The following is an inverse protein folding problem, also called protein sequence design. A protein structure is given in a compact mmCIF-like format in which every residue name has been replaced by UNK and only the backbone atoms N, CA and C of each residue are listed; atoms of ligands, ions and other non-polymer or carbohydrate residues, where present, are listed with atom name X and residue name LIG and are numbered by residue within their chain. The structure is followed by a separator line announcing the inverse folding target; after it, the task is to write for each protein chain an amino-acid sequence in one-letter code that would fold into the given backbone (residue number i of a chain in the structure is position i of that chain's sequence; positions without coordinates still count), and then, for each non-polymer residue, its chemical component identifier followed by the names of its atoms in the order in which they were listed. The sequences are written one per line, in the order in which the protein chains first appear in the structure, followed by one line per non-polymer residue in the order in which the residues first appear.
data_IF_402559910322
#
_entry.id   IF_402559910322
#
_cell.length_a   1.000
_cell.length_b   1.000
_cell.length_c   1.000
_cell.angle_alpha   90.00
_cell.angle_beta   90.00
_cell.angle_gamma   90.00
#
_symmetry.space_group_name_H-M   'P 1'
#
loop_
_entity.id
_entity.type
_entity.pdbx_description
1 polymer ?
#
# COMPACT_ATOMS: atom_id res chain seq x y z
N UNK A 1 -18.83 -2.53 13.48
CA UNK A 1 -17.67 -3.38 12.85
C UNK A 1 -17.75 -4.88 12.47
N UNK A 2 -17.51 -5.86 11.28
CA UNK A 2 -17.68 -6.75 10.64
C UNK A 2 -16.54 -7.47 11.00
N UNK A 3 -16.63 -8.72 11.70
CA UNK A 3 -15.63 -9.88 12.38
C UNK A 3 -14.86 -10.05 11.02
N UNK A 4 -13.90 -10.16 11.64
CA UNK A 4 -12.36 -10.13 11.28
C UNK A 4 -12.17 -11.71 11.02
N UNK A 5 -12.24 -12.62 10.51
CA UNK A 5 -12.18 -14.04 10.62
C UNK A 5 -10.79 -14.36 10.05
N UNK A 6 -10.04 -15.30 11.20
CA UNK A 6 -8.61 -15.57 11.13
C UNK A 6 -8.59 -16.80 9.52
N UNK A 7 -9.48 -17.19 8.83
CA UNK A 7 -9.45 -17.81 7.90
C UNK A 7 -9.32 -16.90 6.85
N UNK A 8 -9.70 -15.44 6.47
CA UNK A 8 -9.59 -14.85 5.37
C UNK A 8 -8.09 -14.93 4.82
N UNK A 9 -8.17 -14.61 3.61
CA UNK A 9 -7.29 -14.57 2.60
C UNK A 9 -6.74 -12.99 2.49
N UNK A 10 -6.27 -12.82 2.69
CA UNK A 10 -5.39 -11.47 2.95
C UNK A 10 -4.51 -11.15 1.21
N UNK A 11 -4.67 -10.05 0.44
CA UNK A 11 -3.85 -9.54 -0.47
C UNK A 11 -3.24 -8.04 0.04
N UNK A 12 -2.08 -7.88 0.27
CA UNK A 12 -1.53 -6.28 0.78
C UNK A 12 -0.79 -5.59 -0.31
N UNK A 13 -0.96 -4.44 -0.65
CA UNK A 13 -0.39 -3.61 -1.66
C UNK A 13 -0.06 -2.08 -1.33
N UNK A 14 1.33 -2.08 -1.27
CA UNK A 14 2.02 -0.87 -1.01
C UNK A 14 2.31 -0.15 -2.03
N UNK A 15 2.01 1.15 -1.94
CA UNK A 15 2.42 2.34 -2.56
C UNK A 15 3.67 2.68 -1.72
N UNK A 16 4.66 1.90 -1.88
CA UNK A 16 6.31 2.45 -0.92
C UNK A 16 6.54 3.88 -1.33
N UNK A 17 6.21 4.40 -2.15
CA UNK A 17 6.70 5.84 -2.85
C UNK A 17 5.54 6.85 -2.26
N UNK A 18 4.41 6.58 -1.99
CA UNK A 18 3.39 7.57 -1.38
C UNK A 18 3.85 7.70 0.23
N UNK A 19 4.22 6.02 0.64
CA UNK A 19 4.24 6.14 2.38
C UNK A 19 5.26 7.08 2.42
N UNK A 20 6.55 6.31 1.91
CA UNK A 20 8.18 7.25 2.28
C UNK A 20 7.88 8.64 2.27
N UNK A 21 7.08 9.06 1.14
CA UNK A 21 7.53 10.88 1.02
C UNK A 21 6.73 11.72 2.59
N UNK A 22 5.22 10.92 2.62
CA UNK A 22 4.24 10.83 3.66
C UNK A 22 5.34 11.12 4.93
N UNK A 23 5.45 9.88 5.40
CA UNK A 23 6.31 10.02 6.36
C UNK A 23 7.66 10.55 6.51
N UNK A 24 8.58 10.99 5.69
CA UNK A 24 9.46 11.63 5.43
C UNK A 24 9.05 12.95 5.62
N UNK A 25 8.18 13.80 5.05
CA UNK A 25 7.60 15.37 5.16
C UNK A 25 6.75 15.37 6.32
N UNK A 26 5.80 14.45 7.22
CA UNK A 26 5.59 14.86 8.72
C UNK A 26 6.44 14.50 9.50
N UNK A 27 7.17 13.34 9.43
CA UNK A 27 7.80 13.04 10.98
C UNK A 27 9.51 12.81 10.77
N UNK A 28 10.14 12.80 9.11
CA UNK A 28 11.24 12.98 9.10
C UNK A 28 11.95 11.39 9.48
N UNK A 29 10.88 10.89 9.44
CA UNK A 29 10.95 8.86 9.67
C UNK A 29 11.05 7.95 8.42
N UNK A 30 11.58 7.18 8.55
CA UNK A 30 11.41 5.81 7.51
C UNK A 30 10.07 4.87 8.04
N UNK A 31 9.15 4.27 6.88
CA UNK A 31 8.28 3.19 7.25
C UNK A 31 9.16 2.02 8.02
N UNK A 32 8.72 1.51 8.46
CA UNK A 32 8.66 -0.03 9.27
C UNK A 32 7.88 -1.05 8.24
N UNK A 33 8.28 -1.43 7.21
CA UNK A 33 7.34 -2.75 6.53
C UNK A 33 7.49 -3.60 7.30
N UNK A 34 8.15 -4.34 7.95
CA UNK A 34 7.78 -5.22 8.75
C UNK A 34 6.56 -5.42 9.91
N UNK A 35 6.77 -4.27 10.69
CA UNK A 35 5.29 -3.87 11.41
C UNK A 35 4.00 -3.33 10.47
N UNK A 36 4.14 -2.89 9.56
CA UNK A 36 2.88 -3.07 8.31
C UNK A 36 2.19 -3.91 8.06
N UNK A 37 3.71 -4.66 7.12
CA UNK A 37 2.83 -6.08 6.86
C UNK A 37 2.37 -7.03 7.75
N UNK A 38 3.00 -6.94 9.20
CA UNK A 38 2.53 -7.85 10.46
C UNK A 38 0.77 -7.08 10.74
N UNK A 39 0.71 -5.87 10.91
CA UNK A 39 -0.59 -5.64 11.19
C UNK A 39 -1.22 -5.30 9.79
N UNK A 40 -0.99 -5.34 8.87
CA UNK A 40 -1.77 -5.49 7.59
C UNK A 40 -2.46 -7.29 7.88
N UNK A 41 -1.73 -8.19 7.99
CA UNK A 41 -1.91 -9.70 7.40
C UNK A 41 -3.29 -9.95 8.75
N UNK A 42 -2.48 -9.67 10.25
CA UNK A 42 -3.41 -9.55 11.85
C UNK A 42 -3.94 -10.81 11.62
N UNK A 43 -2.26 -12.17 11.15
CA UNK A 43 -2.85 -13.65 11.65
C UNK A 43 -3.63 -14.27 10.72
N UNK A 44 -4.07 -13.58 9.64
CA UNK A 44 -5.01 -14.07 8.59
C UNK A 44 -4.14 -14.90 7.27
N UNK A 45 -5.11 -15.10 6.38
CA UNK A 45 -3.75 -16.09 5.58
C UNK A 45 -3.13 -15.25 4.08
N UNK A 46 -1.85 -14.90 4.83
CA UNK A 46 -1.63 -14.13 3.15
C UNK A 46 -1.12 -14.92 2.12
N UNK A 47 -2.14 -13.98 1.51
CA UNK A 47 -2.34 -14.60 0.10
C UNK A 47 -0.98 -14.43 -1.25
N UNK A 48 -0.97 -12.67 -0.85
CA UNK A 48 -0.05 -11.89 -1.50
C UNK A 48 0.40 -10.67 -0.80
N UNK A 49 1.79 -10.61 -1.06
CA UNK A 49 2.07 -8.80 -0.55
C UNK A 49 3.05 -8.23 -1.81
N UNK A 50 2.41 -6.94 -2.47
CA UNK A 50 3.51 -6.43 -3.23
C UNK A 50 3.31 -5.27 -2.76
N UNK A 51 4.82 -4.67 -2.96
CA UNK A 51 5.42 -3.31 -2.57
C UNK A 51 6.09 -2.69 -3.84
N UNK A 52 5.10 -1.85 -4.03
CA UNK A 52 5.37 -0.76 -5.84
C UNK A 52 6.25 0.47 -5.21
N UNK A 53 7.44 -0.26 -6.03
CA UNK A 53 8.85 1.06 -5.81
C UNK A 53 9.08 1.40 -7.25
N UNK A 54 9.67 3.16 -7.12
CA UNK A 54 10.03 3.66 -8.32
C UNK A 54 11.68 3.56 -7.78
N UNK A 55 12.34 2.67 -8.99
CA UNK A 55 13.75 3.22 -9.57
C UNK A 55 13.96 4.73 -9.49
N UNK A 56 15.42 5.33 -8.61
CA UNK A 56 15.94 6.63 -8.87
C UNK A 56 17.41 6.28 -8.44
N UNK A 57 17.89 7.00 -9.42
CA UNK A 57 19.77 6.72 -9.36
C UNK A 57 20.35 6.57 -8.41
N UNK A 58 20.19 6.18 -7.04
CA UNK A 58 20.58 6.02 -5.96
C UNK A 58 21.11 4.84 -5.19
N UNK A 59 22.40 4.75 -5.35
CA UNK A 59 22.77 3.16 -4.49
C UNK A 59 21.84 2.55 -3.13
N UNK A 60 21.30 3.59 -2.54
CA UNK A 60 20.66 3.03 -1.32
C UNK A 60 19.49 2.51 -1.32
N UNK A 61 18.68 2.65 -2.91
CA UNK A 61 17.34 1.83 -2.56
C UNK A 61 17.84 0.40 -3.34
N UNK A 62 19.34 -0.60 -3.68
CA UNK A 62 19.10 -1.69 -3.96
C UNK A 62 18.65 -2.40 -2.82
N UNK A 63 19.49 -1.44 -1.40
CA UNK A 63 19.20 -1.89 -0.33
C UNK A 63 17.74 -1.80 0.16
N UNK A 64 17.26 -0.99 -0.24
CA UNK A 64 15.65 -0.85 0.17
C UNK A 64 14.76 -2.22 -0.42
N UNK A 65 15.16 -2.05 -1.81
CA UNK A 65 14.50 -3.53 -2.36
C UNK A 65 14.79 -4.74 -1.55
N UNK A 66 15.68 -5.31 -1.19
CA UNK A 66 16.01 -6.01 -0.54
C UNK A 66 15.48 -6.23 0.71
N UNK A 67 15.72 -5.17 1.77
CA UNK A 67 14.67 -5.30 2.70
C UNK A 67 13.48 -6.01 2.61
N UNK A 68 13.28 -5.20 1.49
CA UNK A 68 11.65 -5.22 1.23
C UNK A 68 11.10 -7.01 0.82
N UNK A 69 11.81 -7.74 0.13
CA UNK A 69 11.83 -9.19 -0.36
C UNK A 69 12.57 -9.96 1.01
N UNK A 70 13.29 -9.46 2.11
CA UNK A 70 13.05 -10.30 2.91
C UNK A 70 12.34 -10.02 4.10
N UNK A 71 11.50 -9.33 4.13
CA UNK A 71 10.42 -8.66 5.08
C UNK A 71 9.02 -9.34 4.87
N UNK A 72 9.11 -9.89 3.29
CA UNK A 72 8.42 -10.92 2.30
C UNK A 72 7.63 -10.28 1.18
N UNK A 73 7.45 -8.89 0.72
CA UNK A 73 6.88 -8.53 0.05
C UNK A 73 7.66 -9.08 -1.89
N UNK A 74 6.86 -9.13 -2.57
CA UNK A 74 7.09 -9.19 -3.96
C UNK A 74 7.12 -7.26 -5.02
N UNK A 75 8.54 -7.25 -4.82
CA UNK A 75 8.88 -6.15 -5.39
C UNK A 75 8.26 -5.39 -6.77
N UNK A 76 7.65 -4.76 -7.22
CA UNK A 76 7.38 -4.56 -7.95
C UNK A 76 8.13 -3.15 -8.59
N UNK A 77 8.91 -2.85 -9.50
CA UNK A 77 10.10 -1.68 -9.76
C UNK A 77 9.76 -1.36 -11.55
N UNK A 78 9.80 0.15 -11.18
CA UNK A 78 9.39 1.25 -12.46
C UNK A 78 10.35 2.24 -12.43
N UNK A 79 10.81 2.31 -13.60
CA UNK A 79 12.09 3.31 -13.95
C UNK A 79 11.18 4.25 -14.51
N UNK A 80 11.89 5.35 -13.50
CA UNK A 80 11.54 6.72 -13.97
C UNK A 80 11.68 7.29 -15.33
N UNK A 81 9.92 7.40 -16.08
CA UNK A 81 10.26 7.79 -17.28
C UNK A 81 9.93 9.59 -17.43
N UNK A 82 10.89 9.69 -18.51
CA UNK A 82 11.03 10.88 -18.80
C UNK A 82 10.73 11.41 -19.84
N UNK A 83 9.27 12.07 -20.34
CA UNK A 83 8.61 12.02 -21.68
C UNK A 83 9.08 13.26 -22.31
N UNK A 84 8.67 13.23 -23.65
CA UNK A 84 9.63 14.02 -24.88
C UNK A 84 8.92 15.87 -24.60
N UNK A 85 8.16 15.81 -23.73
CA UNK A 85 7.27 16.84 -23.43
C UNK A 85 7.52 17.37 -21.79
N UNK A 86 8.67 17.07 -21.80
CA UNK A 86 9.27 17.29 -20.03
C UNK A 86 8.32 16.60 -18.54
N UNK A 87 7.67 15.93 -19.03
CA UNK A 87 6.46 15.49 -18.06
C UNK A 87 7.45 14.01 -17.42
N UNK A 88 7.71 13.55 -16.01
CA UNK A 88 8.01 12.59 -15.57
C UNK A 88 6.73 11.62 -15.03
N UNK A 89 6.52 10.80 -15.30
CA UNK A 89 5.52 9.93 -15.39
C UNK A 89 6.17 8.27 -14.37
N UNK A 90 6.13 8.70 -13.04
CA UNK A 90 6.75 7.34 -12.10
C UNK A 90 5.20 7.34 -11.02
N UNK A 91 3.84 7.28 -11.58
CA UNK A 91 2.96 6.12 -10.75
C UNK A 91 2.67 4.95 -11.03
N UNK A 92 2.48 4.17 -9.83
CA UNK A 92 1.96 2.84 -9.82
C UNK A 92 0.47 2.78 -9.93
N UNK A 93 -0.02 3.36 -10.14
CA UNK A 93 -1.72 3.18 -9.82
C UNK A 93 -2.29 2.56 -10.60
N UNK A 94 -2.02 2.47 -11.94
CA UNK A 94 -2.52 1.51 -12.95
C UNK A 94 -2.24 0.26 -12.56
N UNK A 95 -1.25 0.04 -12.57
CA UNK A 95 -0.38 -1.38 -12.34
C UNK A 95 -1.17 -1.87 -10.92
N UNK A 96 -0.89 -0.79 -9.96
CA UNK A 96 -2.29 -1.40 -8.48
C UNK A 96 -3.09 -1.50 -8.67
N UNK A 97 -3.82 -1.28 -9.26
CA UNK A 97 -5.40 -0.96 -9.73
C UNK A 97 -5.67 -2.83 -10.45
N UNK A 98 -4.47 -2.92 -11.70
CA UNK A 98 -4.81 -4.10 -12.16
C UNK A 98 -4.71 -5.27 -11.09
N UNK A 99 -3.57 -5.02 -10.97
CA UNK A 99 -3.32 -6.22 -9.85
C UNK A 99 -4.48 -6.60 -8.76
N UNK A 100 -5.11 -4.83 -7.93
CA UNK A 100 -5.68 -5.45 -7.09
C UNK A 100 -6.85 -6.27 -7.86
N UNK A 101 -7.49 -5.49 -8.91
CA UNK A 101 -8.84 -6.37 -9.51
C UNK A 101 -8.47 -7.24 -9.87
N UNK A 102 -7.39 -8.18 -10.58
CA UNK A 102 -6.64 -9.20 -10.51
C UNK A 102 -6.55 -10.34 -9.53
N UNK A 103 -6.66 -9.43 -8.06
CA UNK A 103 -6.11 -10.46 -6.84
C UNK A 103 -8.18 -10.80 -6.32
N UNK A 104 -9.06 -9.88 -6.79
CA UNK A 104 -10.01 -9.90 -6.16
C UNK A 104 -11.12 -10.89 -5.72
N UNK A 105 -10.96 -12.03 -6.97
CA UNK A 105 -11.49 -13.49 -7.13
C UNK A 105 -10.76 -14.75 -6.30
N UNK A 106 -9.48 -14.38 -5.62
CA UNK A 106 -8.83 -15.19 -5.13
C UNK A 106 -8.03 -14.42 -3.25
N UNK A 107 -8.69 -13.37 -3.09
CA UNK A 107 -8.77 -12.94 -1.55
C UNK A 107 -10.07 -12.28 -0.99
N UNK A 108 -10.10 -12.37 -0.07
CA UNK A 108 -11.45 -12.05 0.82
C UNK A 108 -11.32 -10.87 1.24
N UNK A 109 -10.10 -10.35 1.43
CA UNK A 109 -9.45 -9.09 2.17
C UNK A 109 -8.44 -8.53 0.87
N UNK A 110 -8.32 -6.96 1.05
CA UNK A 110 -7.12 -6.33 0.47
C UNK A 110 -7.07 -5.10 1.35
N UNK A 111 -5.93 -4.81 1.38
CA UNK A 111 -4.99 -3.84 2.22
C UNK A 111 -4.29 -3.45 1.83
N UNK A 112 -4.58 -1.76 1.24
CA UNK A 112 -4.44 -0.86 0.63
C UNK A 112 -3.21 0.52 1.31
N UNK A 113 -2.34 0.21 1.09
CA UNK A 113 -1.17 1.05 1.90
C UNK A 113 -0.68 2.13 1.00
N UNK A 114 -1.87 2.89 0.56
CA UNK A 114 -1.53 4.77 0.05
C UNK A 114 -2.59 5.43 0.93
N UNK A 115 -2.27 6.89 0.62
CA UNK A 115 -3.54 8.00 1.07
C UNK A 115 -4.20 8.31 -0.54
N UNK A 116 -3.79 7.73 -1.69
CA UNK A 116 -4.39 8.76 -2.88
C UNK A 116 -5.30 8.23 -2.92
N UNK A 117 -6.05 9.34 -3.04
CA UNK A 117 -8.09 9.64 -3.86
C UNK A 117 -7.89 9.01 -4.77
N UNK A 118 -7.30 9.00 -5.72
CA UNK A 118 -7.22 8.42 -7.29
C UNK A 118 -7.80 6.40 -6.84
N UNK A 119 -7.29 6.04 -5.51
CA UNK A 119 -7.96 5.09 -5.69
C UNK A 119 -9.38 4.67 -4.94
N UNK A 120 -10.43 5.41 -4.63
CA UNK A 120 -11.35 5.52 -4.14
C UNK A 120 -12.36 4.81 -4.90
N UNK A 121 -12.46 4.78 -6.21
CA UNK A 121 -12.76 3.61 -7.28
C UNK A 121 -12.87 2.76 -7.27
N UNK A 122 -11.45 2.19 -7.10
CA UNK A 122 -10.92 1.20 -6.85
C UNK A 122 -11.38 0.49 -5.89
N UNK A 123 -11.68 0.75 -4.36
CA UNK A 123 -11.93 0.28 -3.40
C UNK A 123 -13.50 0.25 -3.44
N UNK A 124 -14.31 1.26 -3.82
CA UNK A 124 -15.90 0.92 -4.20
C UNK A 124 -16.45 -0.05 -5.47
N UNK A 125 -15.10 -0.57 -5.93
CA UNK A 125 -15.20 -1.54 -7.08
C UNK A 125 -15.02 -2.85 -6.52
N UNK A 126 -13.95 -3.10 -5.67
CA UNK A 126 -13.94 -4.37 -4.66
C UNK A 126 -14.93 -4.64 -4.09
N UNK A 127 -15.40 -3.85 -3.37
CA UNK A 127 -16.54 -4.06 -1.98
C UNK A 127 -17.76 -4.59 -3.24
N UNK A 128 -17.96 -3.99 -4.35
CA UNK A 128 -18.78 -4.49 -5.07
C UNK A 128 -19.02 -6.09 -5.60
N UNK A 129 -17.72 -6.49 -5.99
CA UNK A 129 -17.29 -7.97 -5.82
C UNK A 129 -17.36 -8.73 -4.77
N UNK A 130 -17.34 -8.13 -3.34
CA UNK A 130 -17.11 -8.74 -2.37
C UNK A 130 -16.05 -8.73 -1.13
N UNK A 131 -14.98 -7.83 -1.78
CA UNK A 131 -13.62 -8.33 -1.02
C UNK A 131 -13.79 -7.09 -0.31
N UNK A 132 -13.46 -6.95 0.75
CA UNK A 132 -13.19 -6.39 2.10
C UNK A 132 -11.58 -5.31 1.69
N UNK A 133 -12.06 -3.95 2.03
CA UNK A 133 -11.16 -3.53 1.72
C UNK A 133 -10.58 -2.43 3.32
N UNK A 134 -9.66 -2.60 2.80
CA UNK A 134 -8.71 -1.79 4.29
C UNK A 134 -7.90 -1.11 3.85
N UNK A 135 -8.26 -0.04 4.07
CA UNK A 135 -6.82 1.30 3.89
C UNK A 135 -5.39 1.80 5.20
N UNK A 136 -4.65 1.16 5.14
CA UNK A 136 -3.63 1.97 5.88
C UNK A 136 -2.57 3.15 5.82
N UNK A 137 -2.84 4.51 6.29
CA UNK A 137 -2.05 4.88 5.64
C UNK A 137 -2.09 6.13 6.74
N UNK A 138 -1.29 7.55 6.55
CA UNK A 138 -1.15 8.59 7.65
C UNK A 138 -2.71 9.37 7.05
N UNK A 139 -3.71 9.41 8.04
CA UNK A 139 -4.55 10.61 7.87
C UNK A 139 -4.83 11.64 7.07
N UNK A 140 -3.81 12.71 7.91
CA UNK A 140 -3.13 13.66 7.86
C UNK A 140 -2.71 14.23 5.93
N UNK A 141 -2.54 13.03 5.54
CA UNK A 141 -2.31 12.96 3.99
C UNK A 141 -3.08 12.13 3.53
N UNK A 142 -4.01 11.86 3.70
CA UNK A 142 -5.47 10.95 2.85
C UNK A 142 -6.25 11.82 2.63
N UNK A 143 -6.67 11.37 1.15
CA UNK A 143 -8.23 11.79 0.92
C UNK A 143 -9.55 11.59 1.24
N UNK A 144 -10.02 12.23 1.72
CA UNK A 144 -11.29 12.18 2.73
C UNK A 144 -12.49 11.09 2.02
N UNK A 145 -12.26 11.18 0.18
CA UNK A 145 -12.73 10.07 -0.13
C UNK A 145 -12.44 8.53 -0.36
N UNK A 146 -11.49 8.48 -0.31
CA UNK A 146 -10.52 6.92 0.24
C UNK A 146 -11.20 6.46 1.34
N UNK A 147 -10.88 7.53 2.63
CA UNK A 147 -11.21 6.54 4.09
C UNK A 147 -13.13 6.01 3.88
N UNK A 148 -14.18 7.43 3.82
CA UNK A 148 -15.02 7.12 3.03
C UNK A 148 -15.42 5.77 2.95
N UNK A 149 -14.65 5.50 0.94
CA UNK A 149 -15.09 4.31 0.61
C UNK A 149 -14.33 2.98 1.06
N UNK A 150 -13.11 3.49 1.94
CA UNK A 150 -12.76 2.10 2.68
C UNK A 150 -13.21 0.68 3.50
N UNK A 151 -13.27 -0.18 3.93
CA UNK A 151 -14.35 -0.77 5.21
C UNK A 151 -14.03 -0.48 6.31
N UNK A 152 -12.74 -0.04 6.61
CA UNK A 152 -11.71 0.21 7.48
C UNK A 152 -10.94 1.09 7.13
N UNK A 153 -10.06 2.19 7.95
CA UNK A 153 -9.22 2.70 7.85
C UNK A 153 -8.07 2.56 8.91
N UNK A 154 -7.21 2.39 9.06
CA UNK A 154 -5.71 2.70 10.09
C UNK A 154 -4.94 3.61 10.05
N UNK A 155 -4.78 4.20 10.77
CA UNK A 155 -4.01 5.63 10.72
C UNK A 155 -2.93 5.22 11.08
N UNK A 156 -2.08 5.22 10.41
CA UNK A 156 -0.26 5.08 10.78
C UNK A 156 0.22 6.52 11.39
N UNK A 157 -0.46 7.56 11.52
CA UNK A 157 0.69 8.61 13.13
C UNK A 157 0.00 8.40 14.03
N UNK A 158 -1.52 8.44 14.14
CA UNK A 158 -1.46 7.90 15.51
C UNK A 158 -0.67 6.45 16.49
N UNK A 159 -0.21 5.82 15.33
CA UNK A 159 0.56 4.70 15.76
C UNK A 159 2.08 4.29 15.00
N UNK A 160 3.03 6.22 15.57
CA UNK A 160 4.05 6.24 15.07
C UNK A 160 4.94 5.24 15.84
N UNK A 161 5.25 5.23 17.05
CA UNK A 161 5.95 4.07 17.37
C UNK A 161 5.65 2.50 17.09
N UNK A 162 5.13 2.35 16.37
CA UNK A 162 4.87 0.68 15.63
C UNK A 162 5.52 0.85 14.43
N UNK A 163 5.14 1.89 13.49
CA UNK A 163 5.12 1.88 12.29
C UNK A 163 6.41 2.73 11.64
N UNK A 164 7.00 3.82 12.21
CA UNK A 164 7.71 4.68 12.00
C UNK A 164 9.48 3.90 12.56
N UNK A 165 10.63 4.07 11.85
CA UNK A 165 12.01 3.90 12.64
C UNK A 165 12.61 5.39 12.62
#
# INVERSE_FOLDING_TARGET
MTEIHSGQRVAVLVDAQNLYHTAQSLHSRNIDYSSLLEKAVQGRQLTRAIAYVIRADSPEEESFFEALIDIGFETKIKDIKTFADGSKKADWDVGMSLDAVTLANHIDTLVLCTGDGDFSRLCSHLRHEGVRVEVMAFESSTAEELIAEADSFLDLESRHETFLL
#
